data_IF_673962095392
#
_entry.id   IF_673962095392
#
_cell.length_a   1.000
_cell.length_b   1.000
_cell.length_c   1.000
_cell.angle_alpha   90.00
_cell.angle_beta   90.00
_cell.angle_gamma   90.00
#
_symmetry.space_group_name_H-M   'P 1'
#
loop_
_entity.id
_entity.type
_entity.pdbx_description
1 polymer ?
#
# COMPACT_ATOMS: atom_id res chain seq x y z
N UNK A 1 1.47 60.82 -20.15
CA UNK A 1 1.51 60.31 -21.22
C UNK A 1 3.29 59.66 -21.39
N UNK A 2 3.13 58.62 -21.04
CA UNK A 2 1.98 57.40 -21.71
C UNK A 2 2.53 56.22 -20.31
N UNK A 3 1.16 55.74 -20.16
CA UNK A 3 0.86 54.54 -19.08
C UNK A 3 1.12 52.70 -19.79
N UNK A 4 2.28 52.44 -19.54
CA UNK A 4 2.66 50.90 -20.15
C UNK A 4 1.30 50.03 -18.95
N UNK A 5 0.52 49.83 -19.65
CA UNK A 5 -0.30 48.66 -18.98
C UNK A 5 0.33 47.06 -19.15
N UNK A 6 1.10 46.80 -18.38
CA UNK A 6 1.62 45.63 -18.43
C UNK A 6 0.20 44.20 -18.74
N UNK A 7 0.10 43.61 -19.95
CA UNK A 7 -1.02 42.69 -19.92
C UNK A 7 -0.46 41.35 -19.37
N UNK A 8 -1.59 40.71 -18.18
CA UNK A 8 -1.67 39.96 -17.74
C UNK A 8 -1.67 38.40 -18.43
N UNK A 9 -0.64 37.96 -19.33
CA UNK A 9 -0.60 36.48 -19.26
C UNK A 9 -0.91 35.34 -18.99
N UNK A 10 -2.66 35.05 -19.25
CA UNK A 10 -2.82 33.64 -18.44
C UNK A 10 -1.93 32.40 -18.50
N UNK A 11 -2.20 31.86 -17.39
CA UNK A 11 -1.57 30.69 -16.74
C UNK A 11 -1.52 29.50 -18.03
N UNK A 12 -0.73 29.27 -18.35
CA UNK A 12 -0.56 28.31 -19.26
C UNK A 12 -0.53 26.55 -18.66
N UNK A 13 -1.72 26.26 -18.20
CA UNK A 13 -1.93 25.49 -17.16
C UNK A 13 -1.85 24.15 -18.08
N UNK A 14 -0.62 23.21 -17.99
CA UNK A 14 0.26 22.10 -18.69
C UNK A 14 -0.99 21.21 -19.09
N UNK A 15 -1.17 20.76 -20.27
CA UNK A 15 -2.12 20.12 -20.98
C UNK A 15 -1.91 18.55 -19.96
N UNK A 16 -0.07 18.24 -20.08
CA UNK A 16 0.36 16.80 -19.20
C UNK A 16 -0.39 16.72 -18.08
N UNK A 17 -0.22 17.89 -16.83
CA UNK A 17 -1.28 17.79 -15.85
C UNK A 17 -2.50 17.16 -16.01
N UNK A 18 -3.22 17.90 -16.69
CA UNK A 18 -4.65 17.67 -16.81
C UNK A 18 -5.05 16.32 -16.89
N UNK A 19 -4.18 15.89 -18.11
CA UNK A 19 -4.19 14.36 -18.29
C UNK A 19 -4.10 13.24 -17.32
N UNK A 20 -2.68 13.81 -16.59
CA UNK A 20 -2.16 12.72 -15.89
C UNK A 20 -3.63 13.08 -14.53
N UNK A 21 -4.02 14.03 -14.01
CA UNK A 21 -5.32 13.93 -13.20
C UNK A 21 -6.51 12.78 -13.60
N UNK A 22 -6.41 13.24 -14.55
CA UNK A 22 -8.11 12.42 -15.41
C UNK A 22 -7.76 10.94 -15.54
N UNK A 23 -6.67 10.48 -15.40
CA UNK A 23 -6.06 8.99 -15.39
C UNK A 23 -6.08 8.60 -14.58
N UNK A 24 -5.34 9.12 -13.28
CA UNK A 24 -5.42 9.42 -11.85
C UNK A 24 -6.79 9.15 -10.86
N UNK A 25 -7.98 9.71 -11.87
CA UNK A 25 -8.88 9.88 -10.89
C UNK A 25 -9.77 8.25 -11.34
N UNK A 26 -9.91 8.16 -13.14
CA UNK A 26 -10.17 6.96 -13.18
C UNK A 26 -9.57 5.57 -12.86
N UNK A 27 -8.19 5.58 -12.04
CA UNK A 27 -7.86 4.40 -11.84
C UNK A 27 -7.89 4.23 -10.32
N UNK A 28 -8.24 5.74 -9.91
CA UNK A 28 -8.70 5.82 -7.77
C UNK A 28 -9.94 5.30 -8.14
N UNK A 29 -11.09 5.33 -9.00
CA UNK A 29 -12.27 4.97 -9.09
C UNK A 29 -12.67 3.42 -9.15
N UNK A 30 -11.57 2.74 -9.90
CA UNK A 30 -11.43 1.52 -10.55
C UNK A 30 -10.83 0.83 -9.24
N UNK A 31 -9.69 1.41 -8.69
CA UNK A 31 -9.27 0.69 -7.36
C UNK A 31 -10.43 0.71 -5.69
N UNK A 32 -11.38 1.78 -5.90
CA UNK A 32 -12.40 2.12 -4.71
C UNK A 32 -13.55 0.80 -5.25
N UNK A 33 -13.76 0.39 -6.60
CA UNK A 33 -14.79 -0.09 -7.31
C UNK A 33 -14.41 -1.66 -6.65
N UNK A 34 -13.52 -2.10 -6.90
CA UNK A 34 -12.86 -3.49 -6.85
C UNK A 34 -12.58 -3.45 -4.65
N UNK A 35 -12.26 -2.11 -4.32
CA UNK A 35 -11.97 -2.94 -2.69
C UNK A 35 -13.54 -2.94 -2.36
N UNK A 36 -14.83 -2.17 -2.98
CA UNK A 36 -15.99 -2.46 -1.95
C UNK A 36 -16.68 -4.12 -2.11
N UNK A 37 -15.80 -5.22 -2.83
CA UNK A 37 -15.84 -6.17 -2.44
C UNK A 37 -14.70 -6.93 -1.29
N UNK A 38 -14.32 -6.05 -0.73
CA UNK A 38 -13.28 -6.47 0.60
C UNK A 38 -14.22 -5.55 1.44
N UNK A 39 -13.87 -5.93 2.59
CA UNK A 39 -14.03 -5.83 4.49
C UNK A 39 -13.14 -4.79 4.49
N UNK A 40 -13.68 -3.17 4.45
CA UNK A 40 -13.21 -2.28 5.20
C UNK A 40 -13.11 -2.63 7.26
N UNK A 41 -11.49 -2.17 7.65
CA UNK A 41 -11.38 -3.03 8.64
C UNK A 41 -10.67 -2.05 9.68
N UNK A 42 -10.10 -1.94 10.43
CA UNK A 42 -9.04 -0.94 11.75
C UNK A 42 -8.10 -2.37 11.77
N UNK A 43 -7.30 -2.57 11.49
CA UNK A 43 -6.10 -3.88 11.81
C UNK A 43 -5.05 -3.41 12.18
N UNK A 44 -5.30 -2.41 12.63
CA UNK A 44 -3.54 -2.13 13.75
C UNK A 44 -4.26 -1.21 14.96
N UNK A 45 -3.28 -1.75 15.73
CA UNK A 45 -3.31 -1.07 17.16
C UNK A 45 -3.79 0.03 17.54
N UNK A 46 -2.68 0.81 16.17
CA UNK A 46 -2.60 2.53 16.47
C UNK A 46 -3.80 3.45 14.83
N UNK A 47 -4.28 3.69 15.67
CA UNK A 47 -5.40 4.85 14.83
C UNK A 47 -4.66 5.77 13.65
N UNK A 48 -4.47 5.02 12.69
CA UNK A 48 -3.78 6.19 11.83
C UNK A 48 -4.38 7.07 10.78
N UNK A 49 -4.29 8.83 11.46
CA UNK A 49 -5.09 9.73 10.69
C UNK A 49 -5.06 9.13 8.54
N UNK A 50 -6.11 9.48 8.08
CA UNK A 50 -5.90 9.45 6.57
C UNK A 50 -5.67 8.14 6.25
N UNK A 51 -5.66 6.76 6.90
CA UNK A 51 -4.90 5.46 6.08
C UNK A 51 -6.86 4.68 6.19
N UNK A 52 -6.94 4.46 5.25
CA UNK A 52 -7.91 3.54 4.90
C UNK A 52 -7.43 1.94 4.61
N UNK A 53 -8.39 0.84 5.71
CA UNK A 53 -7.62 -0.62 5.33
C UNK A 53 -8.64 -1.26 5.12
N UNK A 54 -8.20 -2.31 4.26
CA UNK A 54 -9.54 -3.65 3.34
C UNK A 54 -8.36 -5.01 3.94
N UNK A 55 -9.31 -5.74 4.59
CA UNK A 55 -9.25 -7.17 4.89
C UNK A 55 -9.34 -8.22 3.76
N UNK A 56 -7.78 -8.49 2.67
CA UNK A 56 -8.00 -9.28 1.45
C UNK A 56 -7.97 -10.98 2.19
N UNK A 57 -8.56 -11.85 2.09
CA UNK A 57 -8.82 -12.72 2.18
C UNK A 57 -7.36 -13.94 1.17
N UNK A 58 -7.03 -14.76 1.73
CA UNK A 58 -6.01 -15.51 1.00
C UNK A 58 -6.60 -16.47 -0.21
N UNK A 59 -6.32 -15.76 -1.25
CA UNK A 59 -6.90 -17.17 -2.53
C UNK A 59 -5.68 -18.02 -2.76
N UNK A 60 -5.86 -19.36 -2.23
CA UNK A 60 -5.14 -20.59 -2.89
C UNK A 60 -4.89 -20.83 -4.45
N UNK A 61 -6.01 -20.66 -5.20
CA UNK A 61 -6.09 -20.41 -6.49
C UNK A 61 -5.42 -19.45 -7.54
N UNK A 62 -5.62 -18.33 -6.35
CA UNK A 62 -4.36 -16.77 -7.36
C UNK A 62 -5.59 -16.67 -8.04
N UNK A 63 -6.76 -17.07 -8.14
CA UNK A 63 -7.76 -16.40 -8.97
C UNK A 63 -7.68 -14.73 -9.04
N UNK A 64 -7.93 -14.09 -8.14
CA UNK A 64 -8.23 -13.21 -7.81
C UNK A 64 -6.79 -12.61 -7.14
N UNK A 65 -5.81 -13.11 -7.53
CA UNK A 65 -4.09 -12.56 -7.29
C UNK A 65 -3.95 -11.26 -8.61
N UNK A 66 -3.07 -9.84 -8.13
CA UNK A 66 -2.89 -8.89 -9.07
C UNK A 66 -4.23 -8.38 -9.25
N UNK A 67 -4.75 -8.15 -9.16
CA UNK A 67 -6.42 -7.11 -8.55
C UNK A 67 -5.43 -5.62 -7.81
N UNK A 68 -5.25 -6.02 -6.96
CA UNK A 68 -4.86 -4.84 -6.48
C UNK A 68 -2.94 -4.29 -7.20
N UNK A 69 -2.98 -2.94 -6.65
CA UNK A 69 -1.68 -2.05 -7.38
C UNK A 69 -0.72 -2.62 -7.58
N UNK A 70 0.30 -3.14 -7.71
CA UNK A 70 1.55 -3.86 -7.83
C UNK A 70 1.66 -4.76 -6.76
N UNK A 71 0.67 -5.59 -6.58
CA UNK A 71 0.67 -6.80 -5.95
C UNK A 71 1.84 -7.66 -6.31
N UNK A 72 1.74 -7.70 -7.80
CA UNK A 72 2.70 -9.11 -8.11
C UNK A 72 4.37 -8.52 -8.05
N UNK A 73 4.44 -7.04 -7.70
CA UNK A 73 5.65 -6.37 -7.58
C UNK A 73 6.22 -6.26 -6.08
N UNK A 74 5.19 -6.54 -4.98
CA UNK A 74 5.48 -6.45 -3.91
C UNK A 74 5.76 -7.77 -3.41
N UNK A 75 4.62 -8.39 -3.28
CA UNK A 75 4.41 -10.00 -3.26
C UNK A 75 5.28 -10.99 -3.98
N UNK A 76 5.80 -10.39 -5.24
CA UNK A 76 6.43 -11.52 -6.16
C UNK A 76 7.38 -12.68 -6.22
N UNK A 77 6.84 -13.80 -6.08
CA UNK A 77 7.19 -15.26 -5.73
C UNK A 77 8.35 -15.30 -6.38
N UNK A 78 9.04 -14.29 -7.28
CA UNK A 78 10.05 -14.06 -8.19
C UNK A 78 11.20 -13.29 -8.04
N UNK A 79 11.39 -13.16 -6.69
CA UNK A 79 12.70 -12.68 -5.83
C UNK A 79 13.41 -13.81 -6.33
N UNK A 80 15.08 -13.78 -7.32
CA UNK A 80 15.80 -14.67 -7.28
C UNK A 80 16.81 -14.65 -5.83
N UNK A 81 16.46 -14.91 -5.08
CA UNK A 81 17.10 -15.30 -4.02
C UNK A 81 17.57 -16.53 -4.18
N UNK A 82 18.63 -17.50 -4.61
CA UNK A 82 18.90 -18.99 -4.29
C UNK A 82 17.98 -19.68 -3.44
N UNK A 83 17.61 -20.10 -3.91
CA UNK A 83 16.49 -21.20 -2.89
C UNK A 83 16.98 -21.76 -1.72
N UNK A 84 17.69 -20.77 -0.50
CA UNK A 84 17.58 -21.43 0.86
C UNK A 84 16.26 -21.36 1.21
N UNK A 85 16.03 -22.54 1.78
CA UNK A 85 14.41 -22.95 2.48
C UNK A 85 13.88 -22.28 3.28
N UNK A 86 14.72 -20.90 3.90
CA UNK A 86 14.84 -20.84 5.26
C UNK A 86 14.40 -19.20 5.12
N UNK A 87 13.68 -18.58 3.80
CA UNK A 87 13.59 -17.14 3.70
C UNK A 87 12.13 -17.73 3.81
N UNK A 88 11.58 -16.76 4.53
CA UNK A 88 10.05 -17.06 4.86
C UNK A 88 9.51 -15.51 3.67
N UNK A 89 8.25 -15.94 3.11
CA UNK A 89 7.91 -15.07 1.56
C UNK A 89 6.94 -14.40 2.03
N UNK A 90 5.98 -13.27 1.45
CA UNK A 90 5.05 -12.88 1.41
C UNK A 90 3.69 -14.34 1.50
N UNK A 91 3.88 -15.08 0.19
CA UNK A 91 2.97 -16.27 0.17
C UNK A 91 2.81 -17.30 1.19
N UNK A 92 4.05 -17.52 1.64
CA UNK A 92 3.94 -18.87 2.96
C UNK A 92 3.05 -18.05 4.00
N UNK A 93 3.21 -16.31 3.94
CA UNK A 93 2.77 -16.02 5.48
C UNK A 93 1.24 -15.50 5.08
N UNK A 94 0.83 -14.92 3.88
CA UNK A 94 0.02 -15.02 3.99
C UNK A 94 -1.21 -16.12 3.75
N UNK A 95 -0.41 -17.34 3.49
CA UNK A 95 -1.37 -18.91 3.53
C UNK A 95 -1.17 -19.31 4.61
N UNK A 96 -0.24 -18.72 5.67
CA UNK A 96 -0.21 -19.18 7.07
C UNK A 96 -1.63 -18.53 8.17
N UNK A 97 -1.42 -17.34 7.58
CA UNK A 97 -2.41 -16.63 8.39
C UNK A 97 -3.75 -16.76 8.32
N UNK A 98 -4.10 -16.84 6.17
CA UNK A 98 -5.18 -16.94 5.84
C UNK A 98 -5.60 -15.56 5.11
N UNK A 99 -4.69 -14.83 5.49
CA UNK A 99 -5.11 -13.18 4.93
C UNK A 99 -3.96 -12.40 4.69
N UNK A 100 -4.24 -11.38 4.03
CA UNK A 100 -3.33 -9.71 4.37
C UNK A 100 -4.00 -8.48 4.21
N UNK A 101 -3.79 -7.32 4.77
CA UNK A 101 -3.88 -6.09 4.59
C UNK A 101 -3.54 -5.43 3.69
N UNK A 102 -4.54 -4.70 2.58
CA UNK A 102 -3.93 -3.41 1.95
C UNK A 102 -4.67 -1.77 2.61
N UNK A 103 -3.82 -1.27 2.16
CA UNK A 103 -4.07 0.14 2.88
C UNK A 103 -4.17 1.30 1.72
N UNK A 104 -4.65 2.06 1.90
CA UNK A 104 -4.68 3.74 1.59
C UNK A 104 -4.02 4.52 2.26
N UNK A 105 -3.29 5.55 1.94
CA UNK A 105 -2.84 6.98 2.52
C UNK A 105 -3.17 8.23 1.79
N UNK A 106 -3.78 8.81 1.85
CA UNK A 106 -4.19 9.99 1.53
C UNK A 106 -3.34 11.05 2.06
N UNK A 107 -3.34 11.84 0.55
CA UNK A 107 -2.78 13.30 1.43
C UNK A 107 -2.82 14.44 0.51
N UNK A 108 -4.38 15.35 0.79
CA UNK A 108 -5.01 16.50 0.28
C UNK A 108 -5.74 15.54 -0.26
N UNK A 109 -7.07 15.04 0.05
CA UNK A 109 -7.70 14.19 -0.89
C UNK A 109 -7.24 13.02 -1.88
N UNK A 110 -5.69 13.24 -2.47
CA UNK A 110 -5.33 12.21 -3.37
C UNK A 110 -4.69 11.14 -2.94
N UNK A 111 -4.46 10.49 -3.47
CA UNK A 111 -3.69 9.06 -3.06
C UNK A 111 -2.10 8.86 -2.93
N UNK A 112 -1.44 9.30 -1.83
CA UNK A 112 -0.31 9.43 -1.24
C UNK A 112 0.45 8.25 -1.62
N UNK A 113 -0.20 7.13 -0.94
CA UNK A 113 0.88 6.04 -0.85
C UNK A 113 -0.30 4.56 -1.27
N UNK A 114 -0.11 3.57 -1.16
CA UNK A 114 -0.82 2.59 -1.09
C UNK A 114 0.24 1.68 -0.06
N UNK A 115 -0.24 0.62 0.82
CA UNK A 115 0.27 0.13 2.08
C UNK A 115 0.17 -1.38 1.45
N UNK A 116 1.00 -2.31 1.84
CA UNK A 116 0.30 -3.70 2.09
C UNK A 116 1.28 -4.43 3.32
N UNK A 117 0.18 -4.96 4.13
CA UNK A 117 0.51 -5.46 5.47
C UNK A 117 0.24 -7.00 5.43
N UNK A 118 1.39 -7.81 5.58
CA UNK A 118 1.93 -9.17 5.48
C UNK A 118 1.37 -9.40 7.10
N UNK A 119 0.53 -10.18 7.27
CA UNK A 119 0.66 -11.12 9.08
C UNK A 119 1.69 -11.79 8.91
N UNK A 120 2.43 -11.25 10.57
CA UNK A 120 3.42 -12.36 11.08
C UNK A 120 4.14 -11.61 12.23
N UNK A 121 4.51 -12.40 12.94
CA UNK A 121 5.22 -11.81 14.93
C UNK A 121 6.43 -10.97 14.32
N UNK A 122 6.96 -10.08 15.17
CA UNK A 122 7.95 -9.25 15.47
C UNK A 122 9.30 -10.02 15.37
N UNK A 123 9.19 -11.30 14.22
CA UNK A 123 11.06 -11.48 14.73
C UNK A 123 11.00 -11.99 13.31
N UNK A 124 12.71 -11.93 13.16
CA UNK A 124 13.77 -12.06 11.88
C UNK A 124 12.77 -12.87 11.05
N UNK A 125 12.81 -14.26 11.55
CA UNK A 125 12.19 -15.41 11.07
C UNK A 125 10.77 -15.23 10.15
N UNK A 126 9.83 -14.05 10.46
CA UNK A 126 8.69 -14.13 10.04
C UNK A 126 8.73 -12.82 9.25
N UNK A 127 10.11 -11.88 8.95
CA UNK A 127 10.01 -10.57 8.19
C UNK A 127 10.41 -11.82 7.09
N UNK A 128 9.48 -10.68 6.00
CA UNK A 128 8.86 -11.16 4.42
C UNK A 128 10.54 -10.67 3.79
N UNK A 129 11.09 -11.63 3.23
CA UNK A 129 12.50 -11.65 2.55
C UNK A 129 13.40 -10.87 3.05
N UNK A 130 13.19 -11.06 4.69
CA UNK A 130 14.37 -10.16 5.59
C UNK A 130 14.13 -8.30 5.33
N UNK A 131 13.05 -7.98 4.71
CA UNK A 131 13.22 -6.45 4.56
C UNK A 131 13.17 -5.95 3.47
N UNK A 132 14.16 -7.19 2.62
CA UNK A 132 14.58 -6.77 1.09
C UNK A 132 13.93 -6.02 0.19
N UNK A 133 12.30 -6.75 0.18
CA UNK A 133 11.04 -5.75 -0.70
C UNK A 133 10.36 -4.96 0.47
N UNK A 134 11.28 -4.15 1.03
CA UNK A 134 10.34 -3.28 1.60
C UNK A 134 9.43 -3.26 3.15
N UNK A 135 9.45 -4.91 3.21
CA UNK A 135 8.77 -4.88 4.86
C UNK A 135 9.12 -4.30 5.65
N UNK A 136 9.93 -3.52 5.99
CA UNK A 136 10.74 -2.89 7.21
C UNK A 136 10.13 -2.19 8.46
N UNK A 137 8.56 -2.11 8.00
CA UNK A 137 8.01 -1.91 9.62
C UNK A 137 6.96 -2.76 10.07
N UNK A 138 7.30 -2.71 11.02
CA UNK A 138 5.80 -3.62 12.01
C UNK A 138 4.65 -3.33 12.63
N UNK A 139 3.54 -3.49 12.84
CA UNK A 139 2.83 -3.02 13.80
C UNK A 139 1.76 -3.86 14.45
N UNK A 140 1.63 -3.82 15.54
CA UNK A 140 0.46 -4.80 16.27
C UNK A 140 -0.78 -4.69 15.79
N UNK A 141 -1.23 -6.15 15.66
CA UNK A 141 -2.61 -6.23 15.40
C UNK A 141 -3.40 -5.49 16.71
N UNK A 142 -5.19 -4.88 15.69
CA UNK A 142 -5.81 -4.16 16.92
C UNK A 142 -6.52 -5.33 17.69
N UNK A 143 -6.57 -5.06 19.13
CA UNK A 143 -6.39 -5.94 20.02
C UNK A 143 -8.03 -7.05 20.16
N UNK A 144 -8.48 -7.56 19.24
CA UNK A 144 -9.94 -8.13 19.95
C UNK A 144 -8.98 -9.82 19.49
N UNK A 145 -7.81 -10.33 19.35
CA UNK A 145 -7.44 -11.55 19.21
C UNK A 145 -6.54 -11.52 19.78
N UNK A 146 -5.84 -12.09 21.31
CA UNK A 146 -5.01 -12.50 22.26
C UNK A 146 -3.79 -12.95 21.30
N UNK A 147 -2.78 -12.30 20.07
CA UNK A 147 -1.85 -12.73 19.84
C UNK A 147 -1.16 -11.85 19.35
N UNK A 148 0.34 -12.12 19.96
CA UNK A 148 1.36 -11.83 19.69
C UNK A 148 2.16 -11.29 18.52
N UNK A 149 1.07 -11.35 17.59
CA UNK A 149 1.08 -11.28 16.13
C UNK A 149 0.54 -9.88 15.20
N UNK A 150 1.16 -9.61 14.50
CA UNK A 150 0.74 -8.06 13.80
C UNK A 150 1.09 -8.21 11.94
N UNK A 151 1.56 -7.02 11.85
CA UNK A 151 1.80 -7.17 10.01
C UNK A 151 3.12 -6.31 9.64
N UNK A 152 3.48 -6.89 8.81
CA UNK A 152 4.76 -6.25 8.85
C UNK A 152 4.48 -5.86 7.17
N UNK A 153 4.55 -4.19 7.14
CA UNK A 153 4.17 -3.45 6.17
C UNK A 153 5.06 -2.59 5.56
N UNK A 154 5.09 -2.75 4.11
CA UNK A 154 5.63 -1.96 2.83
C UNK A 154 4.63 -0.95 2.69
N UNK A 155 5.52 0.07 2.54
CA UNK A 155 4.84 1.57 1.69
C UNK A 155 5.14 1.49 -0.01
N UNK A 156 4.09 1.92 -0.70
CA UNK A 156 4.42 1.92 -2.28
C UNK A 156 3.81 2.77 -2.84
N UNK A 157 4.56 3.85 -3.69
CA UNK A 157 4.52 4.83 -4.31
C UNK A 157 3.53 4.27 -5.05
N UNK A 158 2.12 5.19 -5.65
CA UNK A 158 1.22 4.67 -6.85
C UNK A 158 1.68 5.15 -7.86
N UNK A 159 2.96 6.22 -8.08
CA UNK A 159 3.33 6.02 -9.27
C UNK A 159 3.94 5.98 -9.84
N UNK A 160 4.96 5.19 -9.11
CA UNK A 160 6.42 4.79 -9.41
C UNK A 160 6.38 2.63 -9.33
N UNK A 161 5.42 2.40 -8.33
CA UNK A 161 5.07 0.87 -7.85
C UNK A 161 6.15 0.59 -6.40
N UNK A 162 7.45 1.69 -6.43
CA UNK A 162 8.42 1.91 -5.93
C UNK A 162 8.27 1.79 -4.35
N UNK A 163 8.34 0.68 -3.10
CA UNK A 163 8.80 1.21 -1.61
C UNK A 163 9.13 2.00 -1.42
N UNK A 164 8.68 3.03 -0.45
CA UNK A 164 9.06 3.72 -0.01
C UNK A 164 9.43 3.98 1.71
N UNK A 165 9.60 4.89 2.69
CA UNK A 165 9.69 5.01 3.81
C UNK A 165 8.53 5.33 3.88
N UNK A 166 8.07 4.94 5.50
CA UNK A 166 6.66 5.43 6.03
C UNK A 166 6.59 7.01 5.84
N UNK A 167 5.09 7.09 5.41
CA UNK A 167 4.67 8.69 5.61
C UNK A 167 5.11 9.11 7.15
N UNK A 168 5.34 10.15 7.10
CA UNK A 168 5.23 11.33 8.94
C UNK A 168 4.30 10.93 9.27
N UNK A 169 3.75 10.46 10.33
CA UNK A 169 2.14 10.43 10.28
C UNK A 169 2.17 11.12 11.55
N UNK A 170 1.31 11.88 12.33
CA UNK A 170 1.17 12.47 13.29
C UNK A 170 0.17 11.64 13.82
N UNK A 171 0.86 10.76 15.17
CA UNK A 171 -0.02 10.20 16.09
C UNK A 171 -1.51 10.71 17.07
N UNK A 172 -2.21 10.78 17.13
CA UNK A 172 -3.32 11.61 17.81
C UNK A 172 -3.54 10.30 18.97
#
# INVERSE_FOLDING_TARGET
>A
EDNEEAEETPEKLNKDDVSNQGYRNRFDEKLYRTLRDFKEVEPLSVKLKNFKWWYIPYDEMGIKNGILPYYNQIVSTYYPYPMSNRVTTCASLMKKYGHYIFGIYKEKDEIAKFIYGIPGEFTKEEQPYKGVTGFKNWSYANNDNKGESGYWLAFVNPKTGETTDPPKVSLT
#
